data_IF_054813850199
#
_entry.id   IF_054813850199
#
_cell.length_a   1.000
_cell.length_b   1.000
_cell.length_c   1.000
_cell.angle_alpha   90.00
_cell.angle_beta   90.00
_cell.angle_gamma   90.00
#
_symmetry.space_group_name_H-M   'P 1'
#
loop_
_entity.id
_entity.type
_entity.pdbx_description
1 polymer ?
#
# COMPACT_ATOMS: atom_id res chain seq x y z
N UNK A 1 4.70 13.14 1.32
CA UNK A 1 4.58 12.85 3.13
C UNK A 1 5.19 13.68 4.08
N UNK A 2 4.99 14.82 3.58
CA UNK A 2 6.06 15.92 4.17
C UNK A 2 5.18 16.86 5.57
N UNK A 3 3.89 17.03 5.55
CA UNK A 3 2.78 17.01 6.25
C UNK A 3 2.35 16.26 7.15
N UNK A 4 2.25 15.73 8.37
CA UNK A 4 1.64 15.41 9.20
C UNK A 4 0.02 15.41 8.99
N UNK A 5 -0.04 16.92 8.70
CA UNK A 5 -1.82 16.95 8.48
C UNK A 5 -2.35 15.82 7.33
N UNK A 6 -1.58 16.10 6.39
CA UNK A 6 -2.13 15.04 5.30
C UNK A 6 -2.44 14.03 5.58
N UNK A 7 -1.84 13.23 6.24
CA UNK A 7 -1.87 11.84 6.85
C UNK A 7 -2.74 11.37 7.46
N UNK A 8 -2.71 12.61 8.52
CA UNK A 8 -4.25 12.25 9.50
C UNK A 8 -5.38 12.10 8.95
N UNK A 9 -5.51 13.68 8.17
CA UNK A 9 -6.43 13.38 7.19
C UNK A 9 -7.05 12.84 6.63
N UNK A 10 -6.04 11.60 5.75
CA UNK A 10 -5.98 10.14 5.14
C UNK A 10 -6.57 9.30 5.76
N UNK A 11 -5.79 9.31 7.18
CA UNK A 11 -6.58 8.17 8.07
C UNK A 11 -7.65 8.52 8.70
N UNK A 12 -8.47 9.93 8.45
CA UNK A 12 -9.93 10.32 8.83
C UNK A 12 -11.04 9.70 7.85
N UNK A 13 -10.52 9.81 6.21
CA UNK A 13 -11.12 8.63 5.90
C UNK A 13 -11.22 7.69 5.44
N UNK A 14 -10.96 6.93 6.94
CA UNK A 14 -11.35 5.55 7.08
C UNK A 14 -12.05 5.05 7.78
N UNK A 15 -12.94 6.23 8.34
CA UNK A 15 -14.20 6.12 8.68
C UNK A 15 -15.72 5.93 7.34
N UNK A 16 -15.46 6.32 6.42
CA UNK A 16 -16.20 6.00 5.30
C UNK A 16 -15.85 4.82 5.13
N UNK A 17 -16.77 3.65 4.58
CA UNK A 17 -16.87 2.19 4.42
C UNK A 17 -16.73 2.06 2.91
N UNK A 18 -16.44 2.83 1.79
CA UNK A 18 -17.01 2.78 0.75
C UNK A 18 -15.31 3.89 -0.09
N UNK A 19 -14.15 3.87 1.23
CA UNK A 19 -13.35 4.01 0.56
C UNK A 19 -11.76 3.51 1.06
N UNK A 20 -11.28 3.44 0.06
CA UNK A 20 -9.94 2.33 -0.41
C UNK A 20 -8.65 2.80 -0.79
N UNK A 21 -7.86 2.01 -0.22
CA UNK A 21 -6.02 2.81 -0.54
C UNK A 21 -5.75 1.82 -1.10
N UNK A 22 -4.51 2.48 -2.24
CA UNK A 22 -3.64 1.65 -3.16
C UNK A 22 -2.20 1.99 -2.61
N UNK A 23 -1.62 1.06 -2.31
CA UNK A 23 -0.43 1.36 -1.74
C UNK A 23 0.57 1.10 -2.60
N UNK A 24 0.89 1.83 -3.49
CA UNK A 24 1.44 2.43 -5.19
C UNK A 24 2.51 3.61 -4.63
N UNK A 25 3.87 3.41 -5.79
CA UNK A 25 4.72 4.42 -5.52
C UNK A 25 5.20 4.93 -4.58
N UNK A 26 5.22 4.51 -3.49
CA UNK A 26 5.94 4.95 -1.86
C UNK A 26 7.63 4.85 -2.55
N UNK A 27 8.06 4.14 -2.86
CA UNK A 27 9.49 3.90 -3.06
C UNK A 27 9.89 5.37 -4.09
N UNK A 28 9.15 5.86 -4.55
CA UNK A 28 9.63 7.07 -5.32
C UNK A 28 9.65 8.56 -4.46
N UNK A 29 8.78 8.22 -3.69
CA UNK A 29 8.47 9.16 -2.46
C UNK A 29 9.91 9.43 -0.98
N UNK A 30 10.49 7.54 -0.73
CA UNK A 30 11.36 7.50 0.15
C UNK A 30 12.66 8.58 0.05
N UNK A 31 13.12 8.73 -1.28
CA UNK A 31 14.49 8.84 -1.09
C UNK A 31 15.45 7.98 -0.73
N UNK A 32 15.08 6.89 -0.25
CA UNK A 32 15.96 5.70 -0.07
C UNK A 32 16.01 4.71 -0.73
N UNK A 33 17.08 3.45 -0.59
CA UNK A 33 17.79 2.68 -1.37
C UNK A 33 16.55 1.50 -1.07
N UNK A 34 16.42 0.57 -2.10
CA UNK A 34 15.83 -0.80 -1.72
C UNK A 34 16.41 -1.36 -0.05
N UNK A 35 15.63 -2.02 0.62
CA UNK A 35 14.31 -2.01 0.78
C UNK A 35 13.05 -1.62 1.38
N UNK A 36 13.41 0.23 1.16
CA UNK A 36 12.28 1.32 1.19
C UNK A 36 11.80 1.25 2.20
N UNK A 37 13.11 1.33 4.05
CA UNK A 37 12.32 0.70 5.02
C UNK A 37 11.75 2.10 5.90
N UNK A 38 11.76 3.17 5.29
CA UNK A 38 11.06 4.45 6.30
C UNK A 38 9.53 4.69 5.80
N UNK A 39 9.67 3.85 4.57
CA UNK A 39 7.65 3.68 4.61
C UNK A 39 7.39 2.56 5.22
N UNK A 40 7.81 1.43 5.94
CA UNK A 40 7.25 0.55 6.60
C UNK A 40 5.96 0.98 7.53
N UNK A 41 6.45 2.19 8.70
CA UNK A 41 5.70 2.37 9.26
C UNK A 41 4.45 3.61 8.95
N UNK A 42 4.47 4.03 7.68
CA UNK A 42 3.36 4.60 6.61
C UNK A 42 2.12 3.15 6.39
N UNK A 43 2.55 2.49 5.75
CA UNK A 43 2.08 1.40 5.40
C UNK A 43 1.20 0.71 6.40
N UNK A 44 2.13 0.35 8.04
CA UNK A 44 1.47 -0.43 8.40
C UNK A 44 0.12 0.74 9.14
N UNK A 45 0.45 1.83 9.23
CA UNK A 45 -0.76 2.55 10.14
C UNK A 45 -1.64 2.89 8.89
N UNK A 46 -1.55 2.96 7.41
CA UNK A 46 -2.79 2.54 6.61
C UNK A 46 -3.44 1.35 6.67
N UNK A 47 -2.45 0.24 6.72
CA UNK A 47 -2.97 -0.82 7.07
C UNK A 47 -4.10 -1.02 7.97
N UNK A 48 -3.57 -0.36 9.24
CA UNK A 48 -4.32 -0.39 10.74
C UNK A 48 -5.60 0.52 10.94
N UNK A 49 -5.56 1.28 9.78
CA UNK A 49 -6.68 2.55 9.68
C UNK A 49 -8.03 1.62 8.47
N UNK A 50 -7.62 1.37 7.44
CA UNK A 50 -8.36 0.74 6.74
C UNK A 50 -8.81 -0.63 6.60
N UNK A 51 -7.84 -1.81 6.84
CA UNK A 51 -8.12 -2.60 7.02
C UNK A 51 -7.47 -3.30 5.74
N UNK A 52 -7.54 -4.39 5.57
CA UNK A 52 -6.96 -5.48 5.01
C UNK A 52 -7.82 -5.17 3.56
N UNK A 53 -9.03 -5.50 4.15
CA UNK A 53 -10.24 -5.36 2.68
C UNK A 53 -10.26 -4.21 2.14
N UNK A 54 -9.92 -3.44 2.86
CA UNK A 54 -9.53 -1.73 1.75
C UNK A 54 -8.60 -1.34 1.00
N UNK A 55 -7.54 -1.87 1.52
CA UNK A 55 -6.15 -1.62 1.20
C UNK A 55 -5.66 -2.66 0.08
N UNK A 56 -5.06 -2.32 -1.07
CA UNK A 56 -4.77 -2.97 -2.15
C UNK A 56 -3.36 -2.59 -2.81
N UNK A 57 -2.63 -3.06 -3.04
CA UNK A 57 -1.08 -3.23 -3.62
C UNK A 57 -1.49 -2.83 -5.28
N UNK A 58 -0.57 -1.60 -5.71
CA UNK A 58 0.30 -1.90 -7.04
C UNK A 58 1.68 -1.38 -7.44
N UNK A 59 1.80 -1.94 -8.21
CA UNK A 59 3.92 -1.41 -8.31
C UNK A 59 3.92 0.17 -9.21
N UNK A 60 2.65 0.92 -9.46
CA UNK A 60 2.93 1.60 -10.19
C UNK A 60 3.79 2.11 -11.45
N UNK A 61 3.85 0.84 -12.04
CA UNK A 61 4.46 0.76 -13.29
C UNK A 61 3.91 1.64 -14.63
N UNK A 62 4.82 2.26 -15.62
CA UNK A 62 6.57 2.13 -15.55
C UNK A 62 6.86 3.44 -14.62
N UNK A 63 5.75 3.99 -13.68
CA UNK A 63 6.51 5.47 -13.04
C UNK A 63 7.87 4.77 -11.83
N UNK A 64 7.54 3.57 -11.56
CA UNK A 64 8.07 2.88 -10.46
C UNK A 64 9.51 2.65 -10.73
N UNK A 65 9.91 2.52 -11.94
CA UNK A 65 11.60 3.19 -12.90
C UNK A 65 12.38 3.84 -12.58
N UNK A 66 11.62 4.68 -11.50
CA UNK A 66 12.72 5.59 -11.56
C UNK A 66 13.17 5.30 -10.04
N UNK A 67 12.84 4.78 -9.01
CA UNK A 67 13.31 4.28 -7.85
C UNK A 67 13.35 2.65 -7.52
N UNK A 68 12.57 2.26 -8.40
CA UNK A 68 12.97 0.86 -7.95
C UNK A 68 12.50 -0.20 -9.32
N UNK A 69 12.78 -1.57 -9.33
CA UNK A 69 12.47 -2.36 -10.63
C UNK A 69 11.05 -2.89 -10.00
N UNK A 70 10.29 -3.59 -11.11
CA UNK A 70 9.15 -4.43 -10.89
C UNK A 70 9.49 -5.33 -9.34
N UNK A 71 10.09 -6.06 -9.51
CA UNK A 71 10.36 -6.78 -8.62
C UNK A 71 10.84 -6.70 -7.32
N UNK A 72 11.49 -5.40 -7.21
CA UNK A 72 12.10 -4.47 -5.77
C UNK A 72 10.68 -4.27 -5.22
N UNK A 73 9.92 -3.64 -6.51
CA UNK A 73 8.60 -2.83 -5.73
C UNK A 73 7.15 -4.06 -5.01
N UNK A 74 7.39 -5.15 -5.90
CA UNK A 74 6.50 -6.25 -5.17
C UNK A 74 7.14 -6.83 -4.04
N UNK A 75 8.50 -7.10 -3.85
CA UNK A 75 9.08 -7.90 -2.85
C UNK A 75 9.16 -7.03 -1.34
N UNK A 76 9.73 -5.54 -1.45
CA UNK A 76 9.71 -4.66 -0.53
C UNK A 76 7.71 -4.52 0.01
N UNK A 77 6.98 -4.85 -0.96
CA UNK A 77 5.25 -5.13 -0.34
C UNK A 77 5.30 -6.45 0.32
N UNK A 78 5.65 -7.46 -0.31
CA UNK A 78 4.91 -8.69 0.19
C UNK A 78 5.52 -9.36 1.29
N UNK A 79 7.10 -8.92 1.40
CA UNK A 79 7.78 -9.15 2.60
C UNK A 79 7.48 -8.48 3.80
N UNK A 80 6.63 -7.55 3.77
CA UNK A 80 6.50 -6.59 5.37
C UNK A 80 6.23 -7.33 6.58
N UNK A 81 7.20 -7.28 7.53
CA UNK A 81 6.96 -8.29 8.40
C UNK A 81 5.55 -8.63 9.57
N UNK A 82 4.96 -7.44 8.68
CA UNK A 82 3.58 -7.38 9.98
C UNK A 82 2.30 -7.84 9.05
N UNK A 83 2.66 -8.45 7.92
CA UNK A 83 1.37 -8.91 7.41
C UNK A 83 1.50 -9.95 7.47
N UNK A 84 -0.13 -11.07 7.37
CA UNK A 84 -0.29 -12.24 7.56
C UNK A 84 -0.85 -13.06 6.00
N UNK A 85 -0.45 -14.16 6.08
CA UNK A 85 -0.89 -14.95 4.44
C UNK A 85 -2.47 -13.78 4.33
N UNK A 86 -3.42 -13.77 5.53
CA UNK A 86 -4.47 -13.60 5.22
C UNK A 86 -4.29 -11.86 4.67
N UNK A 87 -3.55 -11.17 5.35
CA UNK A 87 -3.47 -10.11 4.62
C UNK A 87 -2.97 -10.14 3.11
N UNK A 88 -1.92 -10.60 2.88
CA UNK A 88 -1.09 -10.84 1.33
C UNK A 88 -2.14 -11.23 0.57
N UNK A 89 -3.27 -12.40 1.17
CA UNK A 89 -4.67 -12.94 0.00
C UNK A 89 -5.18 -11.77 -0.32
N UNK A 90 -5.76 -10.58 0.75
CA UNK A 90 -6.48 -9.56 0.64
C UNK A 90 -5.77 -8.22 -0.08
N UNK A 91 -4.72 -7.52 -0.03
CA UNK A 91 -3.50 -6.35 0.05
C UNK A 91 -3.69 -6.76 -1.90
N UNK A 92 -2.97 -8.06 -2.23
CA UNK A 92 -2.63 -8.59 -3.60
C UNK A 92 -3.28 -9.03 -4.45
N UNK A 93 -4.55 -8.96 -4.02
CA UNK A 93 -5.40 -9.84 -5.16
C UNK A 93 -7.08 -9.14 -4.21
N UNK A 94 -7.81 -9.82 -3.32
CA UNK A 94 -9.09 -9.52 -3.39
C UNK A 94 -9.53 -8.43 -2.99
N UNK A 95 -8.83 -7.59 -2.40
CA UNK A 95 -9.35 -6.08 -2.40
C UNK A 95 -9.67 -5.12 -3.46
N UNK A 96 -8.91 -5.68 -4.42
CA UNK A 96 -9.01 -4.97 -5.85
C UNK A 96 -10.24 -5.76 -6.58
N UNK A 97 -10.38 -6.82 -6.25
CA UNK A 97 -11.39 -8.01 -6.81
C UNK A 97 -12.94 -7.18 -6.29
N UNK A 98 -12.68 -7.25 -4.95
CA UNK A 98 -14.43 -6.38 -4.33
C UNK A 98 -14.74 -4.99 -4.93
N UNK A 99 -13.44 -4.20 -4.96
CA UNK A 99 -13.65 -2.89 -5.27
C UNK A 99 -13.93 -2.46 -6.65
N UNK A 100 -13.49 -3.64 -7.85
CA UNK A 100 -13.52 -3.31 -9.08
C UNK A 100 -14.50 -4.01 -9.52
N UNK A 101 -15.38 -4.88 -8.50
CA UNK A 101 -16.25 -6.21 -8.68
C UNK A 101 -16.08 -6.54 -9.75
N UNK A 102 -14.42 -7.84 -10.08
CA UNK A 102 -14.13 -8.31 -10.55
C UNK A 102 -14.49 -9.63 -10.62
N UNK A 103 -15.05 -10.78 -11.41
CA UNK A 103 -15.56 -12.11 -11.58
C UNK A 103 -14.07 -12.90 -10.92
N UNK A 104 -14.99 -14.12 -10.15
CA UNK A 104 -13.96 -14.91 -9.67
C UNK A 104 -13.29 -15.49 -10.40
#
# INVERSE_FOLDING_TARGET
>A
YQDPSSLDNLIALAERPNVYVKLSGYHNSTGEPYPYASARPLLNRMLGAYGRERVMWGTDWPVCLKAATYAEAFRSSWELPFLTDADRSWIFDRTARTAWRIPA
#
